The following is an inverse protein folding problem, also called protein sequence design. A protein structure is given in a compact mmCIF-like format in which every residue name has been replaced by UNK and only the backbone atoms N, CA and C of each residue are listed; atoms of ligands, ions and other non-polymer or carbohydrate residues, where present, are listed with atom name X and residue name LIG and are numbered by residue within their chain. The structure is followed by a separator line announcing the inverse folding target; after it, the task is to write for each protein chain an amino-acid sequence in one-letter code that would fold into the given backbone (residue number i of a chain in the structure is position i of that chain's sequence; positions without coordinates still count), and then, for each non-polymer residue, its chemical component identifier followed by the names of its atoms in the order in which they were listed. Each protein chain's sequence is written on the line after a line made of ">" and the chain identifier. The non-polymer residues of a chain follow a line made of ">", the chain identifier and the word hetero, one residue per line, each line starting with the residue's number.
data_IF_592557791068
#
_entry.id   IF_592557791068
#
_cell.length_a   1.000
_cell.length_b   1.000
_cell.length_c   1.000
_cell.angle_alpha   90.00
_cell.angle_beta   90.00
_cell.angle_gamma   90.00
#
_symmetry.space_group_name_H-M   'P 1'
#
loop_
_entity.id
_entity.type
_entity.pdbx_description
1 polymer ?
#
# COMPACT_ATOMS: atom_id res chain seq x y z
N UNK A 1 -1.86 -10.10 10.65
CA UNK A 1 -3.20 -9.81 10.41
C UNK A 1 -3.82 -10.32 9.55
N UNK A 2 -3.58 -9.93 7.90
CA UNK A 2 -4.43 -10.32 6.89
C UNK A 2 -4.32 -11.85 6.64
N UNK A 3 -2.93 -12.06 6.69
CA UNK A 3 -2.53 -13.65 6.38
C UNK A 3 -3.23 -14.58 7.43
N UNK A 4 -2.89 -14.08 8.89
CA UNK A 4 -4.09 -15.08 9.92
C UNK A 4 -5.54 -14.86 9.87
N UNK A 5 -6.11 -13.89 9.29
CA UNK A 5 -7.31 -13.77 9.16
C UNK A 5 -7.86 -14.63 8.14
N UNK A 6 -7.08 -14.95 6.70
CA UNK A 6 -7.04 -15.49 6.04
C UNK A 6 -7.07 -17.32 6.24
N UNK A 7 -6.06 -18.00 7.27
CA UNK A 7 -6.05 -19.43 7.80
C UNK A 7 -6.67 -19.29 8.23
N UNK A 8 -7.34 -18.25 9.42
CA UNK A 8 -8.47 -18.70 10.45
C UNK A 8 -9.68 -19.35 9.66
N UNK A 9 -9.74 -18.17 8.73
CA UNK A 9 -10.93 -19.44 7.53
C UNK A 9 -10.94 -20.19 6.31
N UNK A 10 -9.10 -21.16 6.94
CA UNK A 10 -9.39 -22.25 6.27
C UNK A 10 -8.65 -21.77 4.71
N UNK A 11 -7.74 -20.55 4.79
CA UNK A 11 -7.44 -20.44 3.28
C UNK A 11 -6.17 -19.99 3.48
N UNK A 12 -5.16 -20.48 2.69
CA UNK A 12 -3.59 -20.76 2.80
C UNK A 12 -3.31 -19.58 1.99
N UNK A 13 -2.86 -18.22 2.10
CA UNK A 13 -2.53 -17.32 1.38
C UNK A 13 -0.68 -17.96 0.36
N UNK A 14 -0.82 -17.03 -0.50
CA UNK A 14 0.15 -16.99 -1.14
C UNK A 14 0.64 -15.09 -1.42
N UNK A 15 1.53 -14.66 -0.68
CA UNK A 15 1.87 -13.65 -1.26
C UNK A 15 2.79 -13.48 -2.31
N UNK A 16 2.33 -12.32 -2.97
CA UNK A 16 2.60 -11.47 -4.49
C UNK A 16 2.91 -10.08 -4.02
N UNK A 17 4.44 -10.10 -4.45
CA UNK A 17 4.82 -8.41 -4.88
C UNK A 17 4.94 -7.94 -5.62
N UNK A 18 3.79 -7.28 -6.27
CA UNK A 18 3.86 -6.37 -7.31
C UNK A 18 3.63 -4.71 -6.52
N UNK A 19 4.55 -3.96 -6.61
CA UNK A 19 4.47 -2.33 -6.17
C UNK A 19 4.95 -1.24 -7.29
N UNK A 20 4.64 -1.17 -8.82
CA UNK A 20 5.21 0.00 -9.30
C UNK A 20 4.44 1.44 -8.76
N UNK A 21 4.47 1.37 -7.76
CA UNK A 21 4.04 2.69 -7.27
C UNK A 21 4.69 3.11 -5.80
N UNK A 22 5.35 2.07 -5.50
CA UNK A 22 6.20 2.54 -4.57
C UNK A 22 7.52 3.74 -4.81
N UNK A 23 7.63 5.07 -4.35
CA UNK A 23 9.00 5.64 -4.56
C UNK A 23 9.13 6.29 -3.24
N UNK A 24 10.25 6.88 -3.26
CA UNK A 24 11.45 6.83 -4.04
C UNK A 24 11.91 5.20 -4.07
N UNK A 25 13.00 4.74 -4.71
CA UNK A 25 13.65 4.02 -4.97
C UNK A 25 14.16 2.58 -3.63
N UNK A 26 14.41 4.12 -2.84
CA UNK A 26 14.54 3.57 -1.37
C UNK A 26 14.19 2.95 -0.69
N UNK A 27 12.81 3.36 -0.80
CA UNK A 27 11.36 3.00 -0.03
C UNK A 27 11.23 1.80 -0.40
N UNK A 28 11.05 1.51 -1.76
CA UNK A 28 10.72 0.07 -2.54
C UNK A 28 11.48 -0.75 -2.17
N UNK A 29 12.82 -0.40 -1.89
CA UNK A 29 13.64 -1.69 -1.61
C UNK A 29 13.54 -1.80 0.23
N UNK A 30 13.30 -1.28 0.79
CA UNK A 30 13.18 -0.77 2.11
C UNK A 30 11.80 -2.05 2.24
N UNK A 31 10.63 -1.50 1.92
CA UNK A 31 9.37 -2.52 1.78
C UNK A 31 9.62 -4.05 1.20
N UNK A 32 10.29 -4.00 0.33
CA UNK A 32 10.59 -5.48 -0.64
C UNK A 32 11.09 -5.64 0.21
N UNK A 33 12.38 -5.71 1.13
CA UNK A 33 13.42 -6.75 2.00
C UNK A 33 12.15 -6.95 3.33
N UNK A 34 11.62 -5.79 3.79
CA UNK A 34 10.64 -5.94 5.00
C UNK A 34 10.00 -6.94 4.52
N UNK A 35 9.36 -6.94 3.76
CA UNK A 35 8.19 -8.22 3.04
C UNK A 35 8.50 -9.37 2.70
N UNK A 36 9.73 -9.65 2.50
CA UNK A 36 10.60 -10.86 2.14
C UNK A 36 10.70 -11.36 3.65
N UNK A 37 11.92 -10.42 5.08
CA UNK A 37 12.00 -11.31 5.99
C UNK A 37 10.72 -11.63 6.40
N UNK A 38 9.76 -10.97 6.14
CA UNK A 38 8.55 -11.03 7.44
C UNK A 38 7.71 -12.31 6.97
N UNK A 39 7.38 -12.56 5.48
CA UNK A 39 7.29 -13.74 4.85
C UNK A 39 7.87 -14.96 5.16
N UNK A 40 9.36 -15.10 4.92
CA UNK A 40 10.33 -16.01 5.79
C UNK A 40 9.70 -16.42 7.07
N UNK A 41 9.54 -15.33 8.00
CA UNK A 41 9.74 -15.50 9.23
C UNK A 41 7.78 -16.43 10.00
N UNK A 42 6.84 -16.63 9.08
CA UNK A 42 5.38 -16.74 9.18
C UNK A 42 5.25 -18.04 7.79
N UNK A 43 6.24 -18.70 7.42
CA UNK A 43 6.43 -19.65 6.15
C UNK A 43 5.33 -19.47 5.19
N UNK A 44 5.23 -18.07 5.09
CA UNK A 44 4.26 -17.72 3.89
C UNK A 44 4.81 -17.49 2.40
N UNK A 45 4.79 -18.17 1.42
CA UNK A 45 5.00 -18.29 -0.34
C UNK A 45 5.02 -16.84 -0.49
N UNK A 46 6.11 -16.74 -0.98
CA UNK A 46 5.99 -15.28 -1.52
C UNK A 46 6.42 -15.31 -3.44
N UNK A 47 5.78 -14.74 -3.91
CA UNK A 47 6.21 -14.75 -5.53
C UNK A 47 6.49 -13.12 -5.32
N UNK A 48 7.81 -12.82 -6.00
CA UNK A 48 8.21 -11.25 -6.25
C UNK A 48 8.24 -10.99 -8.22
N UNK A 49 7.73 -10.11 -8.44
CA UNK A 49 7.90 -9.26 -9.10
C UNK A 49 8.61 -8.13 -9.04
N UNK A 50 9.61 -7.95 -9.17
CA UNK A 50 10.96 -6.80 -8.78
C UNK A 50 10.79 -6.11 -9.83
N UNK A 51 9.97 -4.69 -9.68
CA UNK A 51 9.86 -4.12 -10.70
C UNK A 51 9.90 -2.53 -10.07
N UNK A 52 10.54 -1.72 -10.88
CA UNK A 52 10.36 -0.40 -9.77
C UNK A 52 9.80 0.46 -11.19
N UNK A 53 8.64 0.91 -10.82
CA UNK A 53 7.83 1.42 -11.64
C UNK A 53 7.72 3.12 -11.68
N UNK A 54 8.93 3.87 -11.10
CA UNK A 54 8.34 5.25 -11.34
C UNK A 54 8.07 6.38 -12.33
N UNK A 55 8.89 6.18 -13.18
CA UNK A 55 8.40 6.38 -14.39
C UNK A 55 7.03 6.25 -15.30
N UNK A 56 6.97 5.02 -15.08
CA UNK A 56 5.73 4.22 -15.94
C UNK A 56 4.43 5.17 -15.43
N UNK A 57 4.44 4.78 -13.90
CA UNK A 57 3.75 5.74 -12.57
C UNK A 57 3.20 7.03 -13.00
N UNK A 58 4.08 7.92 -12.91
CA UNK A 58 4.12 9.06 -13.51
C UNK A 58 3.69 9.72 -14.29
N UNK A 59 4.13 8.84 -15.79
CA UNK A 59 3.36 8.98 -16.95
C UNK A 59 1.99 9.19 -17.20
N UNK A 60 1.67 7.95 -16.24
CA UNK A 60 -0.01 7.18 -16.54
C UNK A 60 -0.63 7.97 -15.70
N UNK A 61 0.12 9.00 -14.81
CA UNK A 61 -1.01 9.91 -13.83
C UNK A 61 -0.97 11.28 -14.00
N UNK A 62 0.32 11.56 -14.77
CA UNK A 62 0.36 13.16 -15.33
C UNK A 62 -0.56 14.36 -15.49
N UNK A 63 -1.47 13.86 -16.55
CA UNK A 63 -2.52 14.10 -17.06
C UNK A 63 -3.62 14.63 -15.44
N UNK A 64 -4.05 13.55 -14.80
CA UNK A 64 -5.10 13.48 -13.71
C UNK A 64 -4.36 12.83 -12.54
N UNK A 65 -3.45 13.83 -11.71
CA UNK A 65 -2.71 13.10 -10.26
C UNK A 65 -3.95 13.10 -9.43
N UNK A 66 -4.79 13.69 -9.72
CA UNK A 66 -6.28 13.35 -8.68
C UNK A 66 -6.95 12.16 -8.38
N UNK A 67 -6.26 11.38 -9.65
CA UNK A 67 -7.07 10.49 -10.03
C UNK A 67 -6.04 9.34 -9.98
N UNK A 68 -5.31 9.90 -9.53
CA UNK A 68 -3.68 8.64 -9.30
C UNK A 68 -4.13 7.51 -8.36
N UNK A 69 -4.73 7.17 -7.48
CA UNK A 69 -5.19 6.12 -6.37
C UNK A 69 -5.94 5.28 -6.96
N UNK A 70 -6.82 5.80 -7.95
CA UNK A 70 -7.96 4.74 -8.97
C UNK A 70 -6.75 4.03 -10.04
N UNK A 71 -5.73 4.32 -10.50
CA UNK A 71 -5.05 3.85 -11.60
C UNK A 71 -4.39 3.15 -10.84
N UNK A 72 -3.32 3.30 -9.36
CA UNK A 72 -2.43 2.28 -8.35
C UNK A 72 -3.49 1.04 -8.17
N UNK A 73 -4.91 1.40 -7.61
CA UNK A 73 -5.77 -0.02 -7.21
C UNK A 73 -5.90 -0.78 -9.18
N UNK A 74 -6.15 -0.27 -9.87
CA UNK A 74 -5.92 -1.08 -10.68
C UNK A 74 -5.15 -1.58 -11.62
N UNK A 75 -3.93 -0.81 -11.41
CA UNK A 75 -2.28 -1.42 -11.77
C UNK A 75 -2.23 -3.05 -11.08
N UNK A 76 -2.11 -2.63 -9.79
CA UNK A 76 -1.75 -3.52 -8.90
C UNK A 76 -3.23 -5.22 -8.52
N UNK A 77 -3.97 -4.68 -8.55
CA UNK A 77 -5.39 -5.49 -8.63
C UNK A 77 -5.09 -6.68 -9.86
N UNK A 78 -5.02 -5.97 -10.92
CA UNK A 78 -5.03 -6.49 -12.17
C UNK A 78 -3.93 -6.80 -12.77
N UNK A 79 -2.28 -6.57 -12.06
CA UNK A 79 -1.25 -7.79 -12.08
C UNK A 79 -1.26 -8.74 -11.20
N UNK A 80 -2.35 -8.47 -10.10
CA UNK A 80 -2.39 -9.48 -9.01
C UNK A 80 -3.20 -10.96 -9.58
N UNK A 81 -4.73 -10.39 -10.29
CA UNK A 81 -5.36 -11.10 -10.93
C UNK A 81 -4.68 -12.32 -11.95
N UNK A 82 -4.06 -11.14 -12.55
CA UNK A 82 -3.68 -12.56 -13.77
C UNK A 82 -2.40 -13.01 -13.52
N UNK A 83 -1.90 -13.10 -12.67
CA UNK A 83 -0.70 -13.84 -11.90
C UNK A 83 -1.44 -14.65 -11.05
N UNK A 84 -2.58 -14.51 -10.38
CA UNK A 84 -3.68 -15.96 -9.24
C UNK A 84 -4.42 -16.78 -10.66
N UNK A 85 -4.76 -15.89 -11.76
CA UNK A 85 -5.25 -16.84 -12.75
C UNK A 85 -4.42 -17.71 -13.90
N UNK A 86 -3.00 -17.17 -14.05
CA UNK A 86 -1.66 -17.76 -14.34
C UNK A 86 -1.19 -19.22 -13.77
N UNK A 87 -1.63 -18.86 -12.36
CA UNK A 87 -0.93 -19.84 -11.54
C UNK A 87 -2.31 -20.78 -11.11
N UNK A 88 -3.01 -20.90 -11.07
CA UNK A 88 -4.20 -21.32 -11.18
C UNK A 88 -4.82 -21.46 -9.72
N UNK A 89 -4.65 -19.75 -9.49
CA UNK A 89 -5.34 -19.85 -7.68
C UNK A 89 -7.05 -19.59 -8.02
N UNK A 90 -7.73 -19.72 -7.16
CA UNK A 90 -8.92 -19.49 -7.25
C UNK A 90 -9.69 -18.24 -7.06
N UNK A 91 -9.02 -17.95 -5.70
CA UNK A 91 -8.85 -16.58 -5.84
C UNK A 91 -7.86 -15.37 -5.23
N UNK A 92 -8.12 -13.93 -5.24
CA UNK A 92 -7.09 -12.68 -5.11
C UNK A 92 -7.73 -12.17 -4.39
N UNK A 93 -7.24 -11.47 -3.26
CA UNK A 93 -7.41 -10.48 -2.59
C UNK A 93 -6.16 -9.42 -2.54
N UNK A 94 -6.18 -7.85 -1.64
CA UNK A 94 -5.22 -7.18 -1.21
C UNK A 94 -5.10 -6.69 -0.19
N UNK A 95 -3.57 -6.37 0.88
CA UNK A 95 -3.61 -6.12 1.60
C UNK A 95 -4.20 -4.39 1.81
N UNK A 96 -4.24 -3.63 0.75
CA UNK A 96 -4.60 -2.59 0.54
C UNK A 96 -5.85 -2.44 1.41
N UNK A 97 -6.93 -3.16 1.86
CA UNK A 97 -8.08 -3.71 2.24
C UNK A 97 -7.91 -3.61 4.13
N UNK A 98 -6.34 -3.31 4.58
CA UNK A 98 -5.93 -3.15 5.85
C UNK A 98 -6.01 -1.57 6.36
N UNK A 99 -6.20 -0.57 5.47
CA UNK A 99 -5.95 0.83 5.43
C UNK A 99 -7.44 1.47 5.65
N UNK A 100 -7.64 2.29 6.95
CA UNK A 100 -8.89 2.79 6.74
C UNK A 100 -8.86 4.32 5.62
N UNK A 101 -7.33 4.45 5.27
CA UNK A 101 -7.08 5.65 4.37
C UNK A 101 -7.46 5.23 3.21
N UNK A 102 -7.26 4.44 2.58
CA UNK A 102 -7.76 3.85 1.58
C UNK A 102 -9.27 3.42 1.06
N UNK A 103 -9.58 3.96 -0.74
CA UNK A 103 -11.10 3.64 -1.25
C UNK A 103 -11.53 2.57 -0.97
N UNK A 104 -11.95 1.35 0.22
CA UNK A 104 -12.55 0.67 -0.03
C UNK A 104 -13.18 -0.13 -1.19
N UNK A 105 -14.47 1.06 -1.12
CA UNK A 105 -15.33 1.06 -2.55
C UNK A 105 -14.98 0.72 -3.44
N UNK A 106 -13.99 1.75 -3.98
CA UNK A 106 -13.22 1.60 -5.22
C UNK A 106 -12.45 0.20 -5.72
N UNK A 107 -11.66 -0.33 -4.57
CA UNK A 107 -10.87 -1.46 -4.90
C UNK A 107 -11.93 -2.58 -4.47
N UNK A 108 -12.96 -2.69 -4.09
CA UNK A 108 -13.87 -3.75 -4.13
C UNK A 108 -14.27 -4.03 -5.50
N UNK A 109 -14.96 -2.59 -6.25
CA UNK A 109 -15.46 -2.76 -6.98
C UNK A 109 -14.44 -3.07 -8.64
N UNK A 110 -13.49 -2.40 -8.47
CA UNK A 110 -12.11 -2.76 -9.28
C UNK A 110 -11.57 -4.17 -9.69
N UNK A 111 -11.78 -4.25 -8.12
CA UNK A 111 -11.46 -6.21 -8.07
C UNK A 111 -11.96 -6.91 -8.35
N UNK A 112 -13.42 -6.41 -8.27
CA UNK A 112 -14.80 -7.42 -8.62
C UNK A 112 -14.80 -7.66 -10.66
N UNK A 113 -14.56 -6.27 -10.99
CA UNK A 113 -14.60 -6.32 -12.21
C UNK A 113 -13.24 -7.56 -12.93
N UNK A 114 -12.46 -7.11 -12.08
CA UNK A 114 -10.74 -7.94 -12.51
C UNK A 114 -11.32 -9.60 -12.23
N UNK A 115 -11.46 -9.73 -11.23
CA UNK A 115 -12.25 -11.06 -10.87
C UNK A 115 -13.16 -11.86 -12.03
N UNK A 116 -14.18 -11.24 -12.78
CA UNK A 116 -14.81 -11.66 -13.67
C UNK A 116 -14.14 -11.85 -15.11
N UNK A 117 -12.94 -10.48 -15.29
CA UNK A 117 -12.07 -10.76 -16.58
C UNK A 117 -11.29 -11.36 -16.62
N UNK A 118 -10.59 -11.83 -15.34
CA UNK A 118 -9.71 -13.02 -15.44
C UNK A 118 -10.19 -14.06 -14.88
N UNK A 119 -10.81 -14.32 -14.76
CA UNK A 119 -11.84 -15.65 -14.20
C UNK A 119 -11.18 -16.11 -12.42
N UNK A 120 -11.26 -15.66 -11.30
CA UNK A 120 -10.56 -15.30 -10.23
C UNK A 120 -10.87 -14.60 -9.28
N UNK A 121 -11.64 -15.57 -8.38
CA UNK A 121 -12.47 -14.84 -7.00
C UNK A 121 -11.91 -13.54 -6.89
N UNK A 122 -12.36 -12.48 -6.76
CA UNK A 122 -12.10 -11.52 -5.68
C UNK A 122 -12.46 -11.48 -4.20
N UNK A 123 -11.78 -11.91 -3.45
CA UNK A 123 -12.21 -11.38 -1.49
C UNK A 123 -12.31 -9.77 -1.59
N UNK A 124 -13.14 -9.53 -1.02
CA UNK A 124 -13.31 -8.08 -0.62
C UNK A 124 -13.37 -8.19 0.77
N UNK A 125 -12.52 -8.91 1.60
CA UNK A 125 -12.39 -9.14 3.15
C UNK A 125 -12.05 -7.78 3.92
N UNK A 126 -13.24 -7.35 4.90
CA UNK A 126 -12.33 -6.06 5.31
C UNK A 126 -11.67 -6.78 6.67
N UNK A 127 -10.12 -6.32 6.24
CA UNK A 127 -8.96 -6.21 7.48
C UNK A 127 -8.69 -4.91 8.11
N UNK A 128 -9.85 -4.01 7.69
CA UNK A 128 -9.56 -2.41 9.41
C UNK A 128 -10.30 -2.85 10.41
N UNK A 129 -10.49 -3.61 10.82
CA UNK A 129 -10.63 -4.07 11.91
C UNK A 129 -9.29 -3.89 13.25
N UNK A 130 -8.25 -4.40 11.95
CA UNK A 130 -7.06 -5.17 12.31
C UNK A 130 -5.89 -4.24 12.38
N UNK A 131 -6.66 -3.21 11.52
CA UNK A 131 -5.29 -2.15 11.33
C UNK A 131 -4.12 -1.60 12.69
N UNK A 132 -4.76 -1.10 13.99
CA UNK A 132 -4.61 -0.55 15.14
C UNK A 132 -3.06 -1.89 15.54
N UNK A 133 -4.10 -2.93 15.91
CA UNK A 133 -3.42 -4.62 16.15
C UNK A 133 -2.01 -4.99 15.43
N UNK A 134 -2.84 -4.55 13.86
CA UNK A 134 -1.45 -4.63 13.07
C UNK A 134 -0.27 -4.10 13.31
N UNK A 135 -0.08 -2.81 13.52
CA UNK A 135 0.77 -1.67 13.33
C UNK A 135 1.35 -1.90 14.70
N UNK A 136 0.73 -2.75 16.00
CA UNK A 136 1.50 -2.40 17.59
C UNK A 136 2.18 -3.98 16.78
N UNK A 137 1.96 -4.94 16.60
CA UNK A 137 3.04 -6.09 16.18
C UNK A 137 3.75 -5.92 15.43
N UNK A 138 3.41 -4.72 14.50
CA UNK A 138 4.62 -5.02 13.14
C UNK A 138 5.95 -3.50 14.21
N UNK A 139 5.20 -3.35 15.09
CA UNK A 139 6.34 -1.96 15.95
C UNK A 139 6.98 -3.34 16.68
N UNK A 140 6.27 -4.33 17.23
CA UNK A 140 7.08 -5.30 18.16
C UNK A 140 7.84 -5.90 17.54
N UNK A 141 7.92 -6.74 16.40
CA UNK A 141 8.59 -6.77 15.71
C UNK A 141 9.57 -6.47 14.87
N UNK A 142 9.58 -5.30 15.01
CA UNK A 142 10.67 -4.29 14.18
C UNK A 142 10.72 -4.17 12.85
N UNK A 143 9.51 -4.62 12.37
CA UNK A 143 9.33 -4.50 11.32
C UNK A 143 9.25 -3.39 10.80
N UNK A 144 9.89 -2.72 9.67
CA UNK A 144 10.03 -1.53 8.65
C UNK A 144 8.87 -0.98 8.50
N UNK A 145 8.44 0.39 9.52
CA UNK A 145 7.19 1.09 9.30
C UNK A 145 7.17 2.35 8.08
N UNK A 146 5.76 2.26 6.76
CA UNK A 146 5.73 2.89 6.20
C UNK A 146 5.10 4.44 6.87
N UNK A 147 5.59 5.38 6.08
CA UNK A 147 5.22 6.68 6.71
C UNK A 147 4.17 6.79 5.96
N UNK A 148 4.07 6.63 4.75
CA UNK A 148 2.96 6.77 3.39
C UNK A 148 2.51 5.94 2.86
N UNK A 149 1.62 6.23 1.80
CA UNK A 149 0.93 5.13 1.02
C UNK A 149 2.27 4.19 -0.10
N UNK A 150 3.01 4.98 -0.56
CA UNK A 150 4.64 4.22 -1.04
C UNK A 150 4.61 5.34 -2.72
N UNK A 151 3.20 6.19 -3.08
CA UNK A 151 3.26 7.06 -4.09
C UNK A 151 3.81 8.19 -3.84
N UNK A 152 5.17 8.55 -5.11
CA UNK A 152 5.77 9.75 -4.66
C UNK A 152 4.88 11.06 -4.54
N UNK A 153 3.46 11.02 -4.63
CA UNK A 153 2.71 12.43 -4.72
C UNK A 153 1.88 12.19 -3.04
N UNK A 154 1.71 11.09 -2.44
CA UNK A 154 1.62 11.17 -1.31
C UNK A 154 2.94 11.47 0.21
N UNK A 155 4.33 10.85 -0.41
CA UNK A 155 5.23 11.27 -0.10
C UNK A 155 5.41 13.25 -0.22
N UNK A 156 5.20 13.67 -1.06
CA UNK A 156 5.54 15.03 -1.37
C UNK A 156 4.23 15.79 -0.36
N UNK A 157 3.32 15.02 -0.66
CA UNK A 157 2.26 16.20 0.16
C UNK A 157 2.38 15.80 1.81
N UNK A 158 2.63 14.37 2.60
CA UNK A 158 2.81 14.59 3.72
C UNK A 158 4.33 14.76 4.24
N UNK A 159 4.98 15.44 3.47
CA UNK A 159 6.47 16.24 3.73
C UNK A 159 6.40 17.75 3.81
N UNK A 160 5.52 17.97 2.58
CA UNK A 160 5.10 19.12 2.34
C UNK A 160 4.44 19.98 3.28
N UNK A 161 3.63 19.13 3.36
CA UNK A 161 2.45 19.74 4.79
C UNK A 161 3.17 20.05 5.50
N UNK A 162 3.90 18.65 6.40
CA UNK A 162 4.62 18.76 7.96
C UNK A 162 5.87 20.03 7.73
N UNK A 163 6.12 20.57 6.75
CA UNK A 163 7.23 21.64 6.66
C UNK A 163 6.64 23.01 6.61
N UNK A 164 4.68 22.97 5.79
CA UNK A 164 4.59 23.84 5.62
C UNK A 164 3.97 24.34 7.13
N UNK A 165 3.47 23.29 8.04
CA UNK A 165 3.36 23.55 9.71
C UNK A 165 4.36 23.88 10.69
N UNK A 166 5.80 23.92 10.38
CA UNK A 166 6.69 23.99 10.84
C UNK A 166 6.88 25.93 10.85
N UNK A 167 6.71 25.99 9.31
CA UNK A 167 7.51 27.40 8.67
C UNK A 167 5.99 27.94 9.61
N UNK A 168 4.91 27.97 9.72
CA UNK A 168 3.98 29.00 10.26
C UNK A 168 4.15 28.66 12.15
N UNK A 169 4.58 27.68 12.69
CA UNK A 169 5.16 27.97 14.19
C UNK A 169 6.13 29.04 14.24
N UNK A 170 7.12 28.58 13.39
CA UNK A 170 8.52 29.40 13.06
C UNK A 170 7.68 31.35 12.97
N UNK A 171 7.27 31.39 12.00
CA UNK A 171 6.75 33.14 12.00
C UNK A 171 6.28 33.02 13.02
N UNK A 172 5.43 32.37 13.49
CA UNK A 172 4.29 32.86 15.02
C UNK A 172 5.35 32.84 16.03
N UNK A 173 6.19 32.25 16.07
CA UNK A 173 7.11 32.38 17.58
C UNK A 173 8.02 33.73 17.46
N UNK A 174 8.46 34.35 15.45
CA UNK A 174 9.24 35.39 15.65
C UNK A 174 8.28 36.74 15.87
N UNK A 175 6.88 36.56 15.29
CA UNK A 175 6.11 37.28 15.59
C UNK A 175 6.23 37.97 16.96
N UNK A 176 5.87 36.90 17.90
CA UNK A 176 5.77 37.00 19.34
C UNK A 176 6.93 37.59 20.03
N UNK A 177 8.13 36.81 19.62
CA UNK A 177 9.12 37.84 19.87
C UNK A 177 9.91 39.28 19.74
N UNK A 178 9.20 39.30 18.74
CA UNK A 178 9.53 41.16 17.59
C UNK A 178 8.12 41.97 18.55
N UNK A 179 7.33 41.51 19.03
CA UNK A 179 6.08 42.41 19.91
C UNK A 179 6.46 42.56 21.03
N UNK A 180 7.56 42.02 22.03
CA UNK A 180 7.85 42.14 23.45
C UNK A 180 8.97 43.41 23.50
N UNK A 181 9.55 43.70 22.36
CA UNK A 181 10.07 45.35 22.30
C UNK A 181 8.85 46.69 21.82
#
# INVERSE_FOLDING_TARGET
>A
MCVETLRNKGIEPTAFWYNNNIHPFTEYRERREAMKAYAQSIDLPLIVEDEYGLRAFVQAVADNIAARCVFCYRSRLERTAQEAAARGFDSFTTSLLVSPYQNREAICKIGAELGEKYGVEFLPEDFRPYFHEGQDRAKALDIYMQKYCGCIFSEEERFSNKRKKELKKEAAARRAAAGQE
#
